data_IF_373769406026
#
_entry.id   IF_373769406026
#
_cell.length_a   1.000
_cell.length_b   1.000
_cell.length_c   1.000
_cell.angle_alpha   90.00
_cell.angle_beta   90.00
_cell.angle_gamma   90.00
#
_symmetry.space_group_name_H-M   'P 1'
#
loop_
_entity.id
_entity.type
_entity.pdbx_description
1 polymer ?
#
# COMPACT_ATOMS: atom_id res chain seq x y z
N UNK A 1 34.46 -26.58 18.20
CA UNK A 1 33.38 -27.08 18.64
C UNK A 1 31.84 -26.42 17.94
N UNK A 2 31.24 -27.22 17.08
CA UNK A 2 30.22 -27.28 16.27
C UNK A 2 29.05 -26.17 16.92
N UNK A 3 28.58 -25.09 16.15
CA UNK A 3 27.26 -24.25 16.33
C UNK A 3 26.60 -24.66 15.28
N UNK A 4 26.41 -26.42 15.06
CA UNK A 4 24.80 -26.89 14.07
C UNK A 4 24.14 -27.09 14.97
N UNK A 5 22.93 -26.55 14.85
CA UNK A 5 22.40 -26.85 15.90
C UNK A 5 20.69 -26.12 16.05
N UNK A 6 20.53 -25.51 15.02
CA UNK A 6 19.07 -24.64 14.81
C UNK A 6 18.62 -24.69 13.46
N UNK A 7 18.22 -26.05 13.35
CA UNK A 7 17.50 -26.26 12.01
C UNK A 7 16.27 -26.87 12.63
N UNK A 8 15.29 -26.27 12.33
CA UNK A 8 13.89 -27.26 13.67
C UNK A 8 12.14 -26.51 13.26
N UNK A 9 11.92 -25.10 13.00
CA UNK A 9 10.70 -25.12 12.51
C UNK A 9 11.05 -23.55 11.43
N UNK A 10 10.88 -23.02 10.34
CA UNK A 10 10.53 -22.08 9.64
C UNK A 10 9.26 -22.09 9.84
N UNK A 11 8.69 -21.40 11.09
CA UNK A 11 7.06 -21.23 12.04
C UNK A 11 7.52 -20.05 10.23
N UNK A 12 6.40 -20.14 9.42
CA UNK A 12 6.15 -18.96 8.23
C UNK A 12 5.22 -18.33 8.61
N UNK A 13 5.63 -17.01 9.22
CA UNK A 13 5.01 -16.10 10.38
C UNK A 13 4.72 -15.55 9.28
N UNK A 14 3.21 -15.57 9.12
CA UNK A 14 2.52 -14.68 8.29
C UNK A 14 1.99 -13.56 8.98
N UNK A 15 2.36 -12.29 8.54
CA UNK A 15 1.80 -10.74 9.02
C UNK A 15 0.40 -10.53 8.17
N UNK A 16 -0.22 -10.09 8.99
CA UNK A 16 -1.27 -9.24 8.35
C UNK A 16 -0.68 -8.09 7.49
N UNK A 17 -1.78 -7.66 6.78
CA UNK A 17 -1.30 -6.26 5.96
C UNK A 17 -0.86 -5.34 6.80
N UNK A 18 -1.54 -5.01 7.82
CA UNK A 18 -1.62 -4.15 9.21
C UNK A 18 -0.71 -4.18 10.01
N UNK A 19 -0.06 -5.61 10.34
CA UNK A 19 1.10 -5.78 10.74
C UNK A 19 2.51 -5.56 10.00
N UNK A 20 2.72 -5.73 8.89
CA UNK A 20 3.16 -5.52 8.46
C UNK A 20 3.69 -4.00 7.64
N UNK A 21 2.81 -3.44 7.74
CA UNK A 21 2.33 -1.96 7.67
C UNK A 21 3.27 -1.18 8.56
N UNK A 22 2.83 -1.51 9.61
CA UNK A 22 3.61 -0.92 11.05
C UNK A 22 5.22 -1.59 11.32
N UNK A 23 5.31 -2.33 10.84
CA UNK A 23 7.14 -3.17 10.68
C UNK A 23 7.81 -2.05 9.79
N UNK A 24 7.16 -1.57 8.64
CA UNK A 24 7.48 -0.98 6.98
C UNK A 24 7.27 0.56 7.49
N UNK A 25 6.99 0.91 8.73
CA UNK A 25 6.66 2.07 8.36
C UNK A 25 5.76 3.34 7.38
N UNK A 26 4.85 2.01 6.71
CA UNK A 26 3.89 2.51 6.07
C UNK A 26 2.69 2.41 6.24
N UNK A 27 2.03 3.20 4.84
CA UNK A 27 0.22 2.73 4.64
C UNK A 27 0.15 1.44 4.42
N UNK A 28 -0.72 1.06 4.85
CA UNK A 28 -1.54 -0.45 4.80
C UNK A 28 -1.69 -0.74 3.23
N UNK A 29 -2.03 0.76 2.33
CA UNK A 29 -2.54 0.55 1.50
C UNK A 29 -1.40 0.66 0.37
N UNK A 30 -0.13 1.00 0.57
CA UNK A 30 1.19 1.06 -0.10
C UNK A 30 1.76 -0.65 -0.15
N UNK A 31 1.54 -0.98 0.75
CA UNK A 31 1.57 -2.81 0.40
C UNK A 31 0.30 -3.37 0.24
N UNK A 32 -0.57 -3.00 -0.16
CA UNK A 32 -1.98 -3.72 -1.13
C UNK A 32 -1.18 -3.14 -2.73
N UNK A 33 -0.80 -1.45 -2.44
CA UNK A 33 -0.22 -1.64 -3.50
C UNK A 33 0.52 -2.28 -4.54
N UNK A 34 2.04 -2.45 -3.45
CA UNK A 34 3.14 -3.63 -4.04
C UNK A 34 2.58 -4.59 -4.08
N UNK A 35 1.86 -5.16 -3.10
CA UNK A 35 1.58 -6.66 -3.56
C UNK A 35 0.71 -6.96 -4.70
N UNK A 36 -0.34 -5.83 -5.12
CA UNK A 36 -1.15 -5.99 -6.13
C UNK A 36 0.15 -5.74 -8.25
N UNK A 37 0.79 -4.73 -7.28
CA UNK A 37 1.98 -4.44 -8.75
C UNK A 37 3.06 -6.03 -8.68
N UNK A 38 2.62 -6.55 -7.83
CA UNK A 38 3.99 -7.77 -8.08
C UNK A 38 5.18 -7.47 -7.30
N UNK A 39 5.22 -6.19 -6.55
CA UNK A 39 6.69 -6.14 -5.64
C UNK A 39 6.97 -6.29 -4.51
N UNK A 40 5.93 -7.35 -4.12
CA UNK A 40 5.72 -7.48 -2.84
C UNK A 40 5.44 -9.08 -3.14
N UNK A 41 5.84 -10.40 -2.42
CA UNK A 41 5.07 -11.59 -2.25
C UNK A 41 3.91 -11.71 -0.81
N UNK A 42 3.23 -12.03 -1.65
CA UNK A 42 1.74 -12.69 -0.56
C UNK A 42 1.10 -13.23 -0.94
N UNK A 43 0.68 -14.29 0.24
CA UNK A 43 -0.22 -15.69 0.56
C UNK A 43 -1.72 -15.52 0.52
N UNK A 44 -2.60 -15.90 -0.07
CA UNK A 44 -4.22 -16.07 0.57
C UNK A 44 -3.86 -17.43 1.81
N UNK A 45 -4.16 -16.53 2.87
CA UNK A 45 -4.66 -17.48 3.98
C UNK A 45 -6.05 -17.47 4.39
N UNK A 46 -7.26 -18.50 4.34
CA UNK A 46 -8.50 -18.03 4.69
C UNK A 46 -9.22 -16.81 4.14
N UNK A 47 -8.83 -16.45 2.96
CA UNK A 47 -9.34 -15.42 2.43
C UNK A 47 -8.37 -14.32 2.44
N UNK A 48 -7.84 -13.75 3.44
CA UNK A 48 -7.31 -12.67 3.87
C UNK A 48 -5.46 -12.65 2.94
N UNK A 49 -5.13 -11.93 2.53
CA UNK A 49 -3.84 -11.26 2.41
C UNK A 49 -2.89 -11.56 3.23
N UNK A 50 -1.71 -12.27 3.34
CA UNK A 50 -0.70 -12.33 4.21
C UNK A 50 0.68 -12.32 3.50
N UNK A 51 1.62 -11.47 4.35
CA UNK A 51 2.91 -11.62 3.69
C UNK A 51 3.90 -12.36 4.89
N UNK A 52 4.62 -12.94 4.02
CA UNK A 52 5.24 -13.57 4.56
C UNK A 52 6.77 -13.07 5.47
N UNK A 53 7.18 -13.46 6.67
CA UNK A 53 8.17 -12.96 7.03
C UNK A 53 9.49 -12.46 6.80
N UNK A 54 9.97 -12.99 6.41
CA UNK A 54 11.38 -13.47 5.56
C UNK A 54 10.95 -12.37 4.09
N UNK A 55 9.64 -12.09 3.62
CA UNK A 55 9.42 -11.08 2.45
C UNK A 55 9.58 -9.35 3.46
N UNK A 56 9.06 -9.44 4.86
CA UNK A 56 9.08 -8.42 5.65
C UNK A 56 10.96 -8.17 5.75
N UNK A 57 11.27 -9.09 6.08
CA UNK A 57 12.40 -8.86 6.93
C UNK A 57 13.70 -8.21 5.16
N UNK A 58 13.15 -8.85 4.35
CA UNK A 58 13.84 -8.22 2.70
C UNK A 58 13.65 -7.08 2.38
N UNK A 59 12.20 -6.69 2.79
CA UNK A 59 12.11 -5.10 2.05
C UNK A 59 12.83 -4.29 3.48
N UNK A 60 13.02 -4.17 5.10
CA UNK A 60 13.39 -3.75 5.74
C UNK A 60 14.37 -3.93 5.83
N UNK A 61 15.84 -4.44 5.54
CA UNK A 61 17.09 -4.77 5.18
C UNK A 61 17.37 -3.69 3.60
N UNK A 62 16.55 -4.09 2.47
CA UNK A 62 16.78 -3.24 0.97
C UNK A 62 16.20 -1.90 1.45
N UNK A 63 15.79 -1.57 2.87
CA UNK A 63 15.41 0.04 2.89
C UNK A 63 14.27 0.56 2.00
N UNK A 64 13.93 -0.48 1.28
CA UNK A 64 13.11 -0.11 0.16
C UNK A 64 11.47 0.43 0.54
N UNK A 65 11.59 2.52 0.45
CA UNK A 65 10.41 3.00 0.97
C UNK A 65 9.01 2.97 0.08
N UNK A 66 8.32 1.97 0.35
CA UNK A 66 7.39 1.89 -0.55
C UNK A 66 6.39 3.17 -0.50
N UNK A 67 5.84 3.43 -1.80
CA UNK A 67 5.01 4.64 -2.01
C UNK A 67 4.35 5.07 -1.71
N UNK A 68 4.03 5.69 -1.03
CA UNK A 68 3.06 6.27 0.12
C UNK A 68 1.89 6.65 -0.95
N UNK A 69 0.79 5.96 -1.23
CA UNK A 69 -0.70 6.14 -1.83
C UNK A 69 -1.47 6.41 -0.84
N UNK A 70 -2.40 7.28 -1.82
CA UNK A 70 -3.48 7.82 -1.21
C UNK A 70 -4.67 6.95 -1.90
N UNK A 71 -5.45 6.49 -0.26
CA UNK A 71 -6.72 5.49 -1.28
C UNK A 71 -7.82 6.84 -1.62
N UNK A 72 -8.83 6.26 -1.92
CA UNK A 72 -10.22 7.46 -2.36
C UNK A 72 -10.39 8.12 -1.12
N UNK A 73 -10.93 7.40 0.23
CA UNK A 73 -11.13 8.05 1.47
C UNK A 73 -9.88 9.13 2.11
N UNK A 74 -8.97 8.86 1.87
CA UNK A 74 -7.95 10.05 2.54
C UNK A 74 -8.05 11.06 1.45
N UNK A 75 -7.77 11.10 0.32
CA UNK A 75 -7.92 12.39 -0.77
C UNK A 75 -9.54 12.99 -0.40
N UNK A 76 -10.40 12.13 -0.28
CA UNK A 76 -11.59 12.64 0.23
C UNK A 76 -11.58 13.71 1.14
N UNK A 77 -10.63 13.35 2.10
CA UNK A 77 -10.36 14.10 3.41
C UNK A 77 -9.48 15.42 3.16
N UNK A 78 -8.91 14.90 2.54
CA UNK A 78 -7.85 16.18 1.90
C UNK A 78 -8.41 17.43 1.32
N UNK A 79 -9.20 16.78 0.17
CA UNK A 79 -10.00 17.70 -0.66
C UNK A 79 -11.27 18.14 0.16
N UNK A 80 -11.24 17.66 1.50
CA UNK A 80 -12.57 18.21 2.14
C UNK A 80 -13.76 17.60 0.81
N UNK A 81 -14.31 16.78 0.85
CA UNK A 81 -15.23 16.34 0.08
C UNK A 81 -15.29 14.89 0.09
N UNK A 82 -16.99 14.18 -0.45
CA UNK A 82 -17.22 13.18 -0.23
C UNK A 82 -16.25 12.20 -1.16
N UNK A 83 -16.02 11.10 -0.79
CA UNK A 83 -15.62 10.28 -1.61
C UNK A 83 -16.38 9.93 -3.21
N UNK A 84 -17.59 9.65 -3.22
CA UNK A 84 -18.40 10.10 -4.32
C UNK A 84 -17.51 11.22 -5.41
N UNK A 85 -17.43 12.33 -4.70
CA UNK A 85 -16.83 13.24 -5.53
C UNK A 85 -15.51 13.32 -5.79
N UNK A 86 -14.89 12.70 -5.08
CA UNK A 86 -13.64 12.09 -5.05
C UNK A 86 -13.49 10.23 -6.79
N UNK A 87 -14.20 10.23 -6.46
CA UNK A 87 -14.40 8.59 -7.52
C UNK A 87 -14.72 9.42 -8.95
N UNK A 88 -15.59 10.83 -8.98
CA UNK A 88 -16.78 11.36 -10.09
C UNK A 88 -15.10 12.00 -10.78
N UNK A 89 -14.65 12.40 -9.99
CA UNK A 89 -13.09 13.44 -10.57
C UNK A 89 -12.39 12.58 -11.36
N UNK A 90 -12.15 11.30 -9.95
CA UNK A 90 -10.96 10.18 -11.48
C UNK A 90 -12.15 9.59 -12.57
N UNK A 91 -13.31 9.36 -12.33
CA UNK A 91 -13.66 9.17 -13.66
C UNK A 91 -14.20 10.07 -15.03
N UNK A 92 -14.45 11.20 -14.35
CA UNK A 92 -13.77 12.23 -15.41
C UNK A 92 -13.28 13.03 -15.70
N UNK A 93 -11.65 11.83 -15.27
CA UNK A 93 -9.96 12.03 -15.31
C UNK A 93 -9.49 13.64 -15.14
N UNK A 94 -10.52 13.91 -14.56
CA UNK A 94 -9.56 15.11 -14.00
C UNK A 94 -8.72 15.25 -12.61
N UNK A 95 -8.89 13.82 -12.02
CA UNK A 95 -8.01 13.64 -10.99
C UNK A 95 -7.06 12.26 -11.15
N UNK A 96 -6.07 12.16 -11.64
CA UNK A 96 -5.07 10.82 -12.57
C UNK A 96 -5.23 10.24 -11.31
N UNK A 97 -5.64 8.94 -11.21
CA UNK A 97 -5.42 7.33 -10.29
C UNK A 97 -4.78 6.48 -11.18
N UNK A 98 -3.72 5.73 -10.27
CA UNK A 98 -4.15 4.53 -10.31
C UNK A 98 -5.30 3.24 -10.02
N UNK A 99 -5.85 1.99 -11.25
CA UNK A 99 -6.28 1.31 -10.92
C UNK A 99 -5.41 0.15 -9.48
N UNK A 100 -5.77 -0.05 -8.44
CA UNK A 100 -5.44 -1.00 -8.01
C UNK A 100 -6.32 -2.27 -7.40
N UNK A 101 -6.88 -3.52 -8.23
CA UNK A 101 -7.64 -4.29 -7.97
C UNK A 101 -8.91 -3.76 -7.98
N UNK A 102 -10.07 -3.55 -6.98
CA UNK A 102 -11.18 -2.78 -7.23
C UNK A 102 -11.19 -1.63 -6.78
N UNK A 103 -9.99 -1.20 -6.29
CA UNK A 103 -9.97 0.05 -5.94
C UNK A 103 -9.07 1.26 -6.46
N UNK A 104 -9.18 2.56 -6.27
CA UNK A 104 -8.57 3.70 -6.80
C UNK A 104 -7.46 3.74 -5.72
N UNK A 105 -6.54 4.48 -6.77
CA UNK A 105 -5.05 4.96 -5.75
C UNK A 105 -4.31 6.26 -6.09
N UNK A 106 -4.36 6.92 -5.49
CA UNK A 106 -3.32 8.25 -6.14
C UNK A 106 -2.12 9.08 -5.41
N UNK A 107 -1.58 8.91 -6.08
CA UNK A 107 -0.41 9.37 -5.32
C UNK A 107 -0.19 10.89 -5.30
N UNK A 108 0.58 11.12 -3.87
CA UNK A 108 0.68 12.56 -3.51
C UNK A 108 0.77 13.46 -4.51
N UNK A 109 1.89 13.22 -5.60
CA UNK A 109 1.95 14.02 -6.13
C UNK A 109 0.90 14.08 -7.67
N UNK A 110 -0.01 13.45 -7.74
CA UNK A 110 -1.07 13.63 -8.90
C UNK A 110 -2.34 13.88 -7.94
N UNK A 111 -2.54 13.98 -7.01
CA UNK A 111 -3.08 15.36 -5.96
C UNK A 111 -2.58 16.66 -5.88
N UNK A 112 -1.57 16.89 -5.84
CA UNK A 112 -1.03 18.22 -5.67
C UNK A 112 -1.09 18.61 -6.76
N UNK A 113 -0.54 17.93 -8.10
CA UNK A 113 -0.58 18.96 -9.71
C UNK A 113 -2.27 18.70 -10.17
N UNK A 114 -3.47 17.92 -9.20
CA UNK A 114 -5.00 18.78 -8.77
C UNK A 114 -5.13 19.39 -8.17
N UNK A 115 -4.58 19.99 -7.16
CA UNK A 115 -5.27 21.09 -6.18
C UNK A 115 -4.15 22.31 -7.14
N UNK A 116 -3.08 22.37 -7.33
CA UNK A 116 -2.37 23.45 -8.20
C UNK A 116 -3.33 23.75 -9.36
N UNK A 117 -3.99 22.76 -9.73
CA UNK A 117 -4.71 23.30 -11.30
C UNK A 117 -6.10 23.46 -11.41
N UNK A 118 -6.76 23.65 -10.12
CA UNK A 118 -7.59 24.36 -9.57
C UNK A 118 -7.81 25.68 -10.30
N UNK A 119 -8.63 26.66 -10.18
CA UNK A 119 -8.68 28.43 -10.71
C UNK A 119 -8.23 28.54 -9.16
N UNK A 120 -7.90 29.32 -8.59
CA UNK A 120 -7.68 30.32 -7.13
C UNK A 120 -9.50 30.91 -7.17
N UNK A 121 -10.18 30.34 -6.26
CA UNK A 121 -11.77 30.62 -5.69
C UNK A 121 -11.05 32.23 -4.81
#
# INVERSE_FOLDING_TARGET
>A
MNLSGLKGKTDMHLFRIREAAALLHCHPYSLYSAIYQGRIKALKFKGNLRVPADEVERLIQRGDRLKVNLSVAEVGRILACSQSTVLRLIRGRKLKAERIGKRYSVSPKRLEDYVLSMPDV
#
